data_IF_536589679265
#
_entry.id   IF_536589679265
#
_cell.length_a   1.000
_cell.length_b   1.000
_cell.length_c   1.000
_cell.angle_alpha   90.00
_cell.angle_beta   90.00
_cell.angle_gamma   90.00
#
_symmetry.space_group_name_H-M   'P 1'
#
loop_
_entity.id
_entity.type
_entity.pdbx_description
1 polymer ?
#
# COMPACT_ATOMS: atom_id res chain seq x y z
N UNK A 1 1.84 -21.68 2.61
CA UNK A 1 2.87 -20.95 2.01
C UNK A 1 2.84 -19.40 3.01
N UNK A 2 3.88 -19.34 3.63
CA UNK A 2 4.23 -17.90 4.40
C UNK A 2 4.53 -16.80 2.93
N UNK A 3 3.22 -15.68 3.33
CA UNK A 3 3.72 -15.13 1.90
C UNK A 3 5.05 -14.16 2.73
N UNK A 4 5.76 -13.88 1.64
CA UNK A 4 7.27 -13.09 2.09
C UNK A 4 6.49 -11.41 2.50
N UNK A 5 7.20 -10.90 2.60
CA UNK A 5 7.19 -9.44 2.96
C UNK A 5 6.82 -8.87 1.62
N UNK A 6 7.53 -8.88 0.77
CA UNK A 6 7.52 -8.61 -0.67
C UNK A 6 6.27 -8.67 -1.65
N UNK A 7 5.95 -10.22 -0.99
CA UNK A 7 4.30 -10.57 -1.70
C UNK A 7 2.87 -9.88 -1.21
N UNK A 8 2.89 -9.63 -0.04
CA UNK A 8 2.29 -8.37 0.77
C UNK A 8 2.34 -7.12 0.46
N UNK A 9 3.86 -6.86 0.10
CA UNK A 9 3.15 -5.22 -0.69
C UNK A 9 3.08 -5.24 -2.11
N UNK A 10 3.79 -6.66 -2.92
CA UNK A 10 3.03 -6.47 -3.79
C UNK A 10 1.10 -6.60 -4.22
N UNK A 11 0.72 -7.83 -3.18
CA UNK A 11 -0.57 -7.74 -3.37
C UNK A 11 -1.63 -6.07 -2.81
N UNK A 12 -0.88 -5.47 -2.00
CA UNK A 12 -1.35 -4.24 -1.41
C UNK A 12 -0.62 -3.64 -2.61
N UNK A 13 -0.04 -2.82 -3.41
CA UNK A 13 0.02 -2.12 -4.49
C UNK A 13 -0.90 -2.71 -5.75
N UNK A 14 -1.83 -3.95 -5.98
CA UNK A 14 -2.69 -4.15 -6.63
C UNK A 14 -3.59 -3.88 -6.18
N UNK A 15 -4.17 -3.83 -5.02
CA UNK A 15 -5.33 -3.31 -4.49
C UNK A 15 -5.20 -1.86 -4.71
N UNK A 16 -4.20 -1.30 -4.21
CA UNK A 16 -4.18 0.07 -4.35
C UNK A 16 -4.52 0.27 -5.59
N UNK A 17 -4.51 0.03 -6.60
CA UNK A 17 -4.12 0.29 -8.55
C UNK A 17 -5.50 -0.04 -8.48
N UNK A 18 -6.45 -1.07 -8.19
CA UNK A 18 -7.38 -1.21 -8.71
C UNK A 18 -8.07 -0.48 -7.81
N UNK A 19 -8.08 0.04 -6.85
CA UNK A 19 -9.52 0.96 -5.96
C UNK A 19 -9.04 2.04 -7.01
N UNK A 20 -7.57 2.46 -7.08
CA UNK A 20 -7.09 4.15 -7.03
C UNK A 20 -7.80 4.48 -8.44
N UNK A 21 -7.11 3.45 -9.34
CA UNK A 21 -7.16 3.34 -11.20
C UNK A 21 -5.48 3.65 -11.11
N UNK A 22 -4.89 3.41 -12.10
CA UNK A 22 -3.35 3.11 -12.51
C UNK A 22 -3.04 4.78 -12.41
N UNK A 23 -3.78 5.69 -13.27
CA UNK A 23 -3.17 6.71 -13.30
C UNK A 23 -2.95 7.36 -12.28
N UNK A 24 -3.76 7.78 -10.71
CA UNK A 24 -3.71 8.22 -9.87
C UNK A 24 -2.85 7.25 -8.97
N UNK A 25 -2.58 5.74 -9.15
CA UNK A 25 -1.67 5.10 -8.19
C UNK A 25 -0.25 5.55 -8.85
N UNK A 26 0.03 6.07 -10.33
CA UNK A 26 1.14 6.19 -10.92
C UNK A 26 1.62 7.48 -10.29
N UNK A 27 0.68 8.26 -10.06
CA UNK A 27 0.80 9.89 -10.04
C UNK A 27 1.38 9.60 -8.75
N UNK A 28 0.59 9.51 -7.06
CA UNK A 28 0.95 9.03 -5.84
C UNK A 28 1.59 8.11 -5.43
N UNK A 29 1.76 6.60 -5.72
CA UNK A 29 2.65 5.93 -5.34
C UNK A 29 3.50 5.45 -6.37
N UNK A 30 3.78 6.43 -7.56
CA UNK A 30 5.03 6.09 -8.33
C UNK A 30 6.17 5.90 -8.17
N UNK A 31 6.96 5.71 -8.63
CA UNK A 31 8.98 5.04 -8.41
C UNK A 31 9.70 5.82 -7.42
N UNK A 32 9.03 6.94 -6.56
CA UNK A 32 9.50 7.93 -5.60
C UNK A 32 9.08 7.73 -4.11
N UNK A 33 7.71 6.71 -4.41
CA UNK A 33 6.78 5.95 -3.04
C UNK A 33 7.25 4.97 -3.02
N UNK A 34 8.30 4.64 -1.55
CA UNK A 34 8.09 3.01 -1.52
C UNK A 34 7.37 2.43 -0.26
N UNK A 35 7.07 1.32 -0.71
CA UNK A 35 6.45 0.84 0.28
C UNK A 35 6.84 -0.41 0.65
N UNK A 36 7.04 -0.46 2.37
CA UNK A 36 7.51 -1.71 3.22
C UNK A 36 6.59 -2.83 3.48
N UNK A 37 6.47 -3.78 4.33
CA UNK A 37 5.36 -4.42 5.00
C UNK A 37 6.62 -4.76 5.97
N UNK A 38 6.52 -4.71 7.22
CA UNK A 38 7.15 -5.42 8.42
C UNK A 38 6.53 -5.47 9.65
N UNK A 39 6.53 -6.63 10.20
CA UNK A 39 6.00 -6.37 11.80
C UNK A 39 4.55 -6.71 11.96
N UNK A 40 3.76 -6.50 10.78
CA UNK A 40 2.36 -6.72 10.80
C UNK A 40 1.61 -4.89 9.90
N UNK A 41 2.72 -4.18 9.94
CA UNK A 41 2.83 -2.62 9.79
C UNK A 41 3.05 -2.16 8.37
N UNK A 42 2.26 -2.18 7.18
CA UNK A 42 2.44 -1.39 6.00
C UNK A 42 3.27 0.21 6.42
N UNK A 43 4.57 0.46 5.97
CA UNK A 43 5.08 1.90 6.17
C UNK A 43 5.22 1.94 4.32
N UNK A 44 4.87 3.59 4.12
CA UNK A 44 4.82 4.18 3.24
C UNK A 44 6.30 5.33 3.31
N UNK A 45 7.47 5.60 2.42
CA UNK A 45 8.05 6.02 1.98
C UNK A 45 8.51 7.00 0.94
N UNK A 46 8.57 8.33 1.49
CA UNK A 46 9.06 8.80 -0.16
C UNK A 46 9.91 10.25 0.66
N UNK A 47 10.46 10.62 -0.62
CA UNK A 47 11.90 11.46 -0.39
C UNK A 47 11.08 13.13 -0.19
N UNK A 48 9.76 13.18 -0.55
CA UNK A 48 8.52 14.53 -0.60
C UNK A 48 7.88 14.14 0.62
N UNK A 49 8.37 14.87 1.49
CA UNK A 49 7.32 14.73 3.16
C UNK A 49 5.90 15.34 2.72
N UNK A 50 5.74 16.52 2.00
CA UNK A 50 4.52 16.86 1.45
C UNK A 50 3.61 15.99 1.12
N UNK A 51 4.43 14.99 -0.25
CA UNK A 51 3.65 14.24 -0.97
C UNK A 51 3.44 12.91 0.01
N UNK A 52 3.68 12.76 1.24
CA UNK A 52 3.74 11.60 2.46
C UNK A 52 2.65 11.95 3.17
N UNK A 53 2.47 13.41 3.80
CA UNK A 53 1.26 13.71 4.46
C UNK A 53 -0.28 13.90 3.43
N UNK A 54 0.22 14.30 2.43
CA UNK A 54 -0.81 14.28 1.52
C UNK A 54 -1.50 12.91 1.40
N UNK A 55 -0.59 11.87 0.87
CA UNK A 55 -1.00 10.43 0.90
C UNK A 55 -1.93 10.04 2.59
N UNK A 56 -1.04 10.45 3.56
CA UNK A 56 -1.58 9.93 4.73
C UNK A 56 -2.81 10.70 4.89
N UNK A 57 -3.28 11.80 4.44
CA UNK A 57 -4.64 12.51 4.78
C UNK A 57 -5.90 11.98 3.96
N UNK A 58 -5.51 11.95 2.81
CA UNK A 58 -6.51 11.69 1.42
C UNK A 58 -6.53 9.71 1.23
N UNK A 59 -5.63 9.43 1.34
CA UNK A 59 -5.49 8.08 1.33
C UNK A 59 -5.48 6.99 2.24
N UNK A 60 -5.39 7.67 3.71
CA UNK A 60 -5.83 6.70 4.58
C UNK A 60 -6.54 5.57 4.90
N UNK A 61 -7.79 5.81 4.54
CA UNK A 61 -9.21 5.17 4.76
C UNK A 61 -8.48 3.92 3.50
N UNK A 62 -8.20 4.35 2.07
CA UNK A 62 -7.74 3.37 0.80
C UNK A 62 -7.10 2.26 1.46
N UNK A 63 -5.74 3.03 2.26
CA UNK A 63 -5.27 2.21 2.38
C UNK A 63 -4.86 1.62 3.44
N UNK A 64 -6.31 1.50 4.70
CA UNK A 64 -6.33 0.74 5.53
C UNK A 64 -7.27 -0.41 4.83
N UNK A 65 -8.62 -0.35 4.12
CA UNK A 65 -8.79 -0.82 3.61
C UNK A 65 -8.17 -1.74 2.55
N UNK A 66 -7.23 -1.58 2.06
CA UNK A 66 -6.56 -2.41 0.87
C UNK A 66 -5.75 -3.52 1.59
N UNK A 67 -4.96 -2.56 3.16
CA UNK A 67 -4.17 -3.65 3.63
C UNK A 67 -5.38 -4.78 4.56
N UNK A 68 -6.51 -4.69 5.04
CA UNK A 68 -6.97 -5.09 5.22
C UNK A 68 -7.55 -6.15 4.49
N UNK A 69 -8.09 -6.15 3.59
CA UNK A 69 -8.62 -6.91 2.41
C UNK A 69 -7.50 -7.85 2.17
N UNK A 70 -6.02 -7.51 1.68
CA UNK A 70 -4.88 -8.10 2.18
C UNK A 70 -4.52 -9.23 2.82
N UNK A 71 -4.85 -8.76 4.07
CA UNK A 71 -4.46 -9.48 5.36
C UNK A 71 -5.54 -10.31 5.81
N UNK A 72 -6.93 -9.97 5.39
CA UNK A 72 -7.96 -11.15 5.41
C UNK A 72 -7.80 -12.34 4.44
N UNK A 73 -7.51 -11.49 3.86
CA UNK A 73 -7.16 -12.89 2.43
C UNK A 73 -5.91 -13.72 2.06
N UNK A 74 -5.53 -13.37 3.59
CA UNK A 74 -4.02 -13.81 3.80
C UNK A 74 -4.24 -14.72 5.41
N UNK A 75 -5.22 -14.55 5.89
CA UNK A 75 -5.45 -15.30 7.44
C UNK A 75 -6.47 -16.25 6.88
N UNK A 76 -6.92 -16.64 5.63
CA UNK A 76 -8.14 -17.57 5.93
C UNK A 76 -7.58 -18.80 5.17
N UNK A 77 -6.61 -19.47 5.46
CA UNK A 77 -5.50 -20.35 5.44
C UNK A 77 -5.57 -21.30 6.59
#
# INVERSE_FOLDING_TARGET
MPRTDTEIVNAIRVALAEQLGQDRYDLWFGPQVTLAYHDGQLRIGSAEAFRLECIRRTYSSDLQAASRQTLDASTQL
#
